data_IF_388157258168
#
_entry.id   IF_388157258168
#
_cell.length_a   1.000
_cell.length_b   1.000
_cell.length_c   1.000
_cell.angle_alpha   90.00
_cell.angle_beta   90.00
_cell.angle_gamma   90.00
#
_symmetry.space_group_name_H-M   'P 1'
#
loop_
_entity.id
_entity.type
_entity.pdbx_description
1 polymer ?
#
# COMPACT_ATOMS: atom_id res chain seq x y z
N UNK A 1 6.20 -25.73 -21.30
CA UNK A 1 7.63 -26.82 -20.81
C UNK A 1 6.87 -26.74 -19.23
N UNK A 2 6.41 -26.25 -17.98
CA UNK A 2 6.27 -26.11 -17.22
C UNK A 2 4.45 -27.00 -16.91
N UNK A 3 4.04 -26.71 -18.12
CA UNK A 3 2.43 -27.50 -18.02
C UNK A 3 2.78 -28.70 -18.16
N UNK A 4 3.76 -29.93 -18.56
CA UNK A 4 3.87 -31.09 -18.18
C UNK A 4 4.27 -31.32 -16.76
N UNK A 5 3.36 -32.34 -15.92
CA UNK A 5 3.67 -32.72 -14.82
C UNK A 5 4.85 -33.84 -14.99
N UNK A 6 5.62 -33.85 -15.78
CA UNK A 6 6.58 -34.66 -15.27
C UNK A 6 7.98 -33.55 -15.04
N UNK A 7 7.50 -32.39 -15.11
CA UNK A 7 8.79 -31.33 -15.00
C UNK A 7 8.84 -30.66 -13.16
N UNK A 8 9.56 -31.32 -12.30
CA UNK A 8 9.82 -30.95 -11.20
C UNK A 8 9.85 -29.48 -11.37
N UNK A 9 8.93 -28.72 -10.59
CA UNK A 9 9.39 -27.22 -10.14
C UNK A 9 10.37 -26.77 -8.91
N UNK A 10 10.29 -27.97 -7.85
CA UNK A 10 11.68 -27.86 -7.20
C UNK A 10 12.62 -28.70 -7.40
N UNK A 11 13.12 -28.90 -8.09
CA UNK A 11 14.48 -29.22 -8.41
C UNK A 11 15.27 -28.00 -7.55
N UNK A 12 16.78 -28.62 -7.26
CA UNK A 12 17.68 -27.75 -6.34
C UNK A 12 18.75 -28.00 -7.13
N UNK A 13 19.20 -26.85 -7.33
CA UNK A 13 20.65 -27.09 -7.89
C UNK A 13 21.99 -27.14 -6.79
N UNK A 14 23.34 -26.98 -7.45
CA UNK A 14 24.59 -27.41 -6.43
C UNK A 14 24.27 -26.70 -4.55
N UNK A 15 23.99 -25.95 -4.53
CA UNK A 15 23.55 -24.86 -3.83
C UNK A 15 22.55 -24.81 -3.14
N UNK A 16 21.59 -26.34 -3.39
CA UNK A 16 20.06 -26.31 -2.53
C UNK A 16 18.91 -25.16 -3.18
N UNK A 17 19.42 -24.65 -3.85
CA UNK A 17 18.35 -23.39 -4.70
C UNK A 17 17.15 -23.58 -5.88
N UNK A 18 16.23 -23.55 -5.34
CA UNK A 18 15.05 -23.65 -6.50
C UNK A 18 15.22 -23.17 -7.37
N UNK A 19 14.47 -22.97 -8.56
CA UNK A 19 13.66 -22.00 -9.46
C UNK A 19 13.05 -20.82 -9.06
N UNK A 20 12.27 -21.43 -7.82
CA UNK A 20 11.64 -20.02 -7.39
C UNK A 20 12.41 -19.09 -6.60
N UNK A 21 13.50 -19.45 -5.85
CA UNK A 21 14.28 -18.60 -5.19
C UNK A 21 15.53 -17.95 -6.81
N UNK A 22 15.88 -18.28 -7.21
CA UNK A 22 16.46 -18.01 -8.53
C UNK A 22 15.46 -16.61 -9.40
N UNK A 23 14.01 -17.17 -9.72
CA UNK A 23 13.47 -16.23 -9.98
C UNK A 23 12.94 -14.99 -9.11
N UNK A 24 13.27 -15.08 -7.58
CA UNK A 24 12.97 -14.39 -7.11
C UNK A 24 14.09 -13.20 -6.91
N UNK A 25 15.52 -13.99 -6.82
CA UNK A 25 16.67 -12.69 -6.32
C UNK A 25 16.66 -12.36 -7.93
N UNK A 26 16.19 -12.57 -8.77
CA UNK A 26 16.60 -11.93 -10.18
C UNK A 26 15.62 -10.60 -10.54
N UNK A 27 14.64 -10.82 -9.20
CA UNK A 27 13.46 -9.83 -9.88
C UNK A 27 12.61 -10.51 -10.70
N UNK A 28 12.25 -11.52 -11.24
CA UNK A 28 11.37 -12.08 -12.62
C UNK A 28 10.45 -11.99 -12.04
N UNK A 29 9.32 -11.44 -11.92
CA UNK A 29 8.12 -11.44 -11.63
C UNK A 29 6.96 -12.31 -12.14
N UNK A 30 7.11 -12.68 -13.28
CA UNK A 30 6.03 -13.65 -14.35
C UNK A 30 6.78 -15.10 -14.08
N UNK A 31 8.09 -15.40 -13.65
CA UNK A 31 8.71 -16.52 -13.64
C UNK A 31 8.24 -17.26 -12.26
N UNK A 32 8.27 -16.11 -11.51
CA UNK A 32 7.47 -16.30 -9.57
C UNK A 32 6.21 -16.82 -10.02
N UNK A 33 5.43 -16.09 -10.51
CA UNK A 33 4.17 -16.31 -10.86
C UNK A 33 3.36 -17.51 -11.12
N UNK A 34 4.86 -18.10 -12.56
CA UNK A 34 4.13 -19.52 -13.43
C UNK A 34 4.67 -20.20 -12.18
N UNK A 35 5.55 -20.48 -11.37
CA UNK A 35 6.36 -21.23 -10.89
C UNK A 35 5.26 -21.67 -9.58
N UNK A 36 4.56 -20.79 -8.87
CA UNK A 36 3.98 -20.57 -7.89
C UNK A 36 2.11 -21.55 -8.10
N UNK A 37 1.87 -20.83 -9.37
CA UNK A 37 1.04 -21.70 -10.02
C UNK A 37 1.20 -23.22 -10.55
N UNK A 38 2.01 -23.60 -10.61
CA UNK A 38 2.93 -24.51 -10.76
C UNK A 38 2.75 -25.37 -9.82
N UNK A 39 2.82 -25.52 -8.12
CA UNK A 39 2.97 -25.58 -6.85
C UNK A 39 4.11 -25.26 -6.47
N UNK A 40 5.06 -24.71 -7.04
CA UNK A 40 6.40 -24.26 -6.08
C UNK A 40 6.69 -24.48 -4.80
N UNK A 41 7.42 -24.89 -4.17
CA UNK A 41 7.55 -24.79 -2.59
C UNK A 41 8.08 -24.07 -2.50
N UNK A 42 7.34 -22.82 -1.94
CA UNK A 42 7.49 -21.32 -1.13
C UNK A 42 8.63 -21.67 -0.13
N UNK A 43 8.43 -22.32 0.95
CA UNK A 43 9.26 -22.27 2.30
C UNK A 43 10.30 -23.53 2.10
N UNK A 44 10.50 -24.35 1.08
CA UNK A 44 11.73 -24.89 0.60
C UNK A 44 12.73 -24.06 1.28
N UNK A 45 14.00 -24.61 2.17
CA UNK A 45 15.30 -24.22 2.64
C UNK A 45 16.36 -25.29 2.38
N UNK A 46 15.92 -25.84 1.53
CA UNK A 46 17.33 -26.59 1.24
C UNK A 46 18.47 -26.15 0.86
N UNK A 47 18.43 -24.56 0.94
CA UNK A 47 19.78 -24.02 0.31
C UNK A 47 20.86 -24.09 1.83
N UNK A 48 22.35 -24.02 1.20
CA UNK A 48 23.55 -24.22 1.88
C UNK A 48 22.93 -23.47 3.34
N UNK A 49 22.57 -22.01 2.83
CA UNK A 49 22.53 -21.05 4.31
C UNK A 49 21.05 -20.94 5.10
N UNK A 50 20.20 -21.90 4.43
CA UNK A 50 18.95 -21.77 4.85
C UNK A 50 17.74 -20.65 4.63
N UNK A 51 18.43 -20.17 3.16
CA UNK A 51 17.40 -19.26 2.59
C UNK A 51 16.30 -19.52 2.11
N UNK A 52 15.35 -18.75 2.43
CA UNK A 52 13.52 -19.37 1.55
C UNK A 52 13.70 -17.75 0.24
N UNK A 53 12.70 -18.85 -0.59
CA UNK A 53 12.05 -17.76 -1.60
C UNK A 53 11.83 -16.55 -0.87
N UNK A 54 11.48 -16.10 0.09
CA UNK A 54 10.98 -15.02 0.55
C UNK A 54 12.14 -14.37 0.82
N UNK A 55 12.87 -14.81 1.40
CA UNK A 55 14.49 -13.91 1.37
C UNK A 55 15.08 -13.18 0.54
N UNK A 56 15.31 -14.53 -0.28
CA UNK A 56 15.80 -13.71 -1.92
C UNK A 56 14.77 -12.70 -2.39
N UNK A 57 13.42 -12.87 -2.30
CA UNK A 57 13.00 -11.57 -2.80
C UNK A 57 13.48 -10.17 -1.79
N UNK A 58 12.95 -10.46 -0.34
CA UNK A 58 13.71 -9.53 0.32
C UNK A 58 15.03 -8.33 -0.44
N UNK A 59 15.92 -9.64 -0.55
CA UNK A 59 17.11 -8.75 -0.95
C UNK A 59 17.08 -8.16 -2.67
N UNK A 60 16.34 -9.00 -3.69
CA UNK A 60 15.91 -8.15 -4.77
C UNK A 60 15.26 -6.60 -4.53
N UNK A 61 14.79 -5.98 -3.34
CA UNK A 61 14.12 -4.99 -2.98
C UNK A 61 12.94 -5.84 -3.94
N UNK A 62 12.21 -6.16 -4.39
CA UNK A 62 10.78 -6.23 -5.55
C UNK A 62 9.86 -6.75 -4.59
N UNK A 63 9.04 -5.47 -4.12
CA UNK A 63 8.07 -5.96 -3.49
C UNK A 63 6.85 -5.99 -4.34
N UNK A 64 6.74 -6.40 -5.15
CA UNK A 64 5.28 -7.38 -6.05
C UNK A 64 5.97 -8.71 -6.14
N UNK A 65 6.90 -9.49 -5.86
CA UNK A 65 7.53 -10.60 -5.78
C UNK A 65 7.61 -11.02 -4.35
N UNK A 66 7.65 -10.23 -3.70
CA UNK A 66 7.81 -10.27 -1.84
C UNK A 66 6.23 -10.58 -1.84
N UNK A 67 5.36 -9.85 -1.93
CA UNK A 67 3.56 -9.87 -1.74
C UNK A 67 3.11 -11.54 -2.28
N UNK A 68 3.74 -11.53 -3.60
CA UNK A 68 3.49 -12.85 -4.42
C UNK A 68 3.74 -13.91 -3.81
N UNK A 69 5.04 -14.29 -2.73
CA UNK A 69 5.32 -14.90 -2.54
C UNK A 69 4.61 -15.38 -0.88
N UNK A 70 4.24 -14.19 -0.83
CA UNK A 70 3.64 -14.21 1.03
C UNK A 70 2.25 -14.88 0.27
N UNK A 71 1.38 -13.92 -0.51
CA UNK A 71 0.58 -14.60 -0.79
C UNK A 71 0.21 -16.47 -0.91
N UNK A 72 1.40 -16.78 -1.43
CA UNK A 72 2.05 -18.22 -1.85
C UNK A 72 1.74 -19.03 -0.65
N UNK A 73 1.83 -18.37 0.95
CA UNK A 73 1.78 -18.98 2.56
C UNK A 73 3.35 -19.07 2.54
N UNK A 74 4.42 -18.31 2.14
CA UNK A 74 5.88 -17.90 2.44
C UNK A 74 5.37 -17.87 4.13
N UNK A 75 6.42 -18.19 5.07
CA UNK A 75 6.17 -17.60 6.80
C UNK A 75 7.07 -16.76 6.82
N UNK A 76 6.84 -15.86 7.08
CA UNK A 76 7.71 -14.52 7.70
C UNK A 76 9.04 -14.56 8.59
N UNK A 77 8.33 -16.11 9.43
CA UNK A 77 9.28 -16.23 10.64
C UNK A 77 10.24 -17.23 10.85
N UNK A 78 10.70 -17.64 9.53
CA UNK A 78 11.75 -18.61 8.94
C UNK A 78 12.87 -18.24 9.53
N UNK A 79 14.28 -18.44 9.58
CA UNK A 79 15.56 -17.82 9.84
C UNK A 79 16.44 -18.49 9.16
N UNK A 80 17.57 -17.96 8.77
CA UNK A 80 18.57 -18.84 7.88
C UNK A 80 19.70 -18.66 8.86
N UNK A 81 20.80 -19.44 8.41
CA UNK A 81 21.71 -20.37 9.49
C UNK A 81 22.49 -18.91 10.33
N UNK A 82 22.40 -17.37 10.06
CA UNK A 82 22.74 -16.56 10.99
C UNK A 82 21.35 -15.91 11.91
N UNK A 83 20.56 -16.60 11.42
CA UNK A 83 19.59 -16.24 12.48
C UNK A 83 18.92 -14.89 12.06
N UNK A 84 18.82 -14.99 11.02
CA UNK A 84 17.65 -13.78 10.06
C UNK A 84 16.33 -13.73 9.43
N UNK A 85 15.43 -13.15 9.82
CA UNK A 85 14.62 -13.28 9.15
C UNK A 85 14.90 -12.96 7.58
N UNK A 86 13.61 -13.23 6.66
CA UNK A 86 13.49 -11.99 5.56
C UNK A 86 13.15 -10.77 5.43
N UNK A 87 12.36 -10.04 6.52
CA UNK A 87 12.49 -8.77 6.85
C UNK A 87 13.79 -8.28 7.35
N UNK A 88 14.62 -9.02 8.03
CA UNK A 88 15.61 -8.56 8.41
C UNK A 88 17.21 -8.62 7.82
N UNK A 89 17.05 -9.54 6.51
CA UNK A 89 17.69 -9.51 5.10
C UNK A 89 17.13 -8.44 4.35
N UNK A 90 16.17 -8.22 4.24
CA UNK A 90 15.66 -7.18 3.29
C UNK A 90 15.91 -6.15 4.21
N UNK A 91 15.93 -5.47 5.48
CA UNK A 91 16.07 -4.02 6.43
C UNK A 91 17.98 -4.14 6.24
N UNK A 92 19.16 -5.23 5.84
CA UNK A 92 20.24 -5.10 5.89
C UNK A 92 20.54 -4.54 4.53
N UNK A 93 19.99 -4.83 3.80
CA UNK A 93 20.50 -4.07 1.95
C UNK A 93 19.33 -2.88 2.29
N UNK A 94 18.71 -2.09 2.76
CA UNK A 94 17.78 -0.82 2.53
C UNK A 94 16.76 -0.92 1.97
N UNK A 95 16.10 -2.77 1.97
CA UNK A 95 14.69 -2.57 1.03
C UNK A 95 13.51 -2.12 1.36
N UNK A 96 13.36 -1.25 2.24
CA UNK A 96 12.07 -0.34 2.89
C UNK A 96 10.83 -0.88 2.51
N UNK A 97 10.55 -1.25 1.16
CA UNK A 97 9.25 -1.46 1.25
C UNK A 97 9.10 -3.02 1.00
N UNK A 98 10.50 -3.52 1.13
CA UNK A 98 9.98 -5.38 1.19
C UNK A 98 9.82 -5.10 2.77
N UNK A 99 10.40 -4.91 4.08
CA UNK A 99 10.62 -4.88 5.12
C UNK A 99 9.05 -4.44 5.41
N UNK A 100 8.01 -3.39 4.58
CA UNK A 100 7.20 -2.89 4.87
C UNK A 100 5.93 -4.05 4.47
N UNK A 101 6.17 -4.33 3.52
CA UNK A 101 5.20 -5.54 2.81
C UNK A 101 4.95 -6.80 4.00
N UNK A 102 6.82 -7.25 3.86
CA UNK A 102 6.68 -8.78 5.13
C UNK A 102 6.19 -8.52 6.66
N UNK A 103 6.48 -7.65 7.06
CA UNK A 103 6.14 -6.93 8.48
C UNK A 103 4.45 -6.76 8.52
N UNK A 104 4.06 -6.88 7.96
CA UNK A 104 2.46 -5.88 7.76
C UNK A 104 1.71 -7.13 6.45
N UNK A 105 2.30 -7.84 6.71
CA UNK A 105 1.31 -9.22 5.73
C UNK A 105 0.47 -9.57 6.88
N UNK A 106 -0.93 -10.10 6.54
CA UNK A 106 -1.84 -10.53 6.77
C UNK A 106 -2.55 -11.41 5.95
N UNK A 107 -2.40 -13.14 5.92
CA UNK A 107 -2.99 -14.10 5.40
C UNK A 107 -3.92 -13.79 5.36
N UNK A 108 -4.80 -14.02 4.01
CA UNK A 108 -6.05 -14.43 3.44
C UNK A 108 -6.95 -15.26 4.46
N UNK A 109 -5.80 -16.53 4.69
CA UNK A 109 -6.74 -17.56 5.31
C UNK A 109 -6.62 -17.23 7.13
N UNK A 110 -5.83 -16.28 7.28
CA UNK A 110 -5.60 -15.79 8.80
C UNK A 110 -7.48 -15.20 8.87
N UNK A 111 -8.21 -14.66 8.01
CA UNK A 111 -9.26 -13.82 8.19
C UNK A 111 -10.36 -14.77 7.54
N UNK A 112 -10.10 -16.24 6.42
CA UNK A 112 -10.77 -17.13 6.42
C UNK A 112 -11.50 -17.82 7.72
N UNK A 113 -10.67 -17.95 8.95
CA UNK A 113 -10.94 -18.55 10.07
C UNK A 113 -12.23 -18.27 10.52
N UNK A 114 -12.50 -17.05 10.54
CA UNK A 114 -13.56 -15.94 11.22
C UNK A 114 -14.72 -15.76 10.40
N UNK A 115 -14.81 -16.40 9.10
CA UNK A 115 -15.84 -16.35 7.94
C UNK A 115 -16.77 -17.55 8.40
N UNK A 116 -16.44 -18.14 9.33
CA UNK A 116 -16.25 -20.11 9.74
C UNK A 116 -17.81 -19.96 11.29
N UNK A 117 -18.42 -20.47 11.54
CA UNK A 117 -18.63 -20.41 12.81
C UNK A 117 -17.68 -21.42 13.61
N UNK A 118 -17.48 -21.24 14.49
CA UNK A 118 -16.27 -21.80 15.00
C UNK A 118 -17.23 -22.69 16.75
N UNK A 119 -17.09 -23.80 17.14
CA UNK A 119 -17.69 -24.17 18.17
C UNK A 119 -19.09 -24.61 17.96
N UNK A 120 -19.57 -23.50 19.16
CA UNK A 120 -21.10 -23.65 19.78
C UNK A 120 -21.62 -22.38 18.86
N UNK A 121 -20.70 -21.50 18.31
CA UNK A 121 -21.24 -20.43 17.08
C UNK A 121 -22.44 -20.73 15.78
N UNK A 122 -23.45 -19.96 16.16
CA UNK A 122 -24.53 -20.39 15.16
C UNK A 122 -24.20 -19.36 13.79
N UNK A 123 -23.32 -18.68 13.89
CA UNK A 123 -23.11 -17.67 12.77
C UNK A 123 -21.60 -17.20 12.83
N UNK A 124 -20.93 -17.14 11.60
CA UNK A 124 -19.27 -16.16 11.59
C UNK A 124 -19.52 -14.89 12.29
N UNK A 125 -18.41 -14.96 12.80
CA UNK A 125 -18.09 -13.65 13.39
C UNK A 125 -17.67 -12.39 12.30
N UNK A 126 -17.06 -13.07 11.22
CA UNK A 126 -17.01 -11.80 9.98
C UNK A 126 -18.04 -12.82 8.71
N UNK A 127 -18.67 -11.77 8.19
CA UNK A 127 -19.61 -12.49 7.34
C UNK A 127 -18.28 -12.68 5.90
N UNK A 128 -18.82 -14.00 5.41
CA UNK A 128 -17.94 -14.21 4.40
C UNK A 128 -17.69 -13.23 3.23
N UNK A 129 -18.36 -12.96 2.61
CA UNK A 129 -18.57 -11.41 1.80
C UNK A 129 -17.89 -10.20 2.26
N UNK A 130 -17.28 -10.28 3.33
CA UNK A 130 -16.75 -9.19 3.51
C UNK A 130 -15.22 -9.73 4.19
N UNK A 131 -15.03 -10.51 3.91
CA UNK A 131 -13.64 -10.51 4.32
C UNK A 131 -12.57 -10.50 3.05
N UNK A 132 -12.64 -10.69 1.86
CA UNK A 132 -11.73 -10.02 0.84
C UNK A 132 -11.50 -8.29 1.02
N UNK A 133 -13.08 -7.58 0.80
CA UNK A 133 -13.08 -6.32 1.21
C UNK A 133 -12.28 -5.99 2.50
N UNK A 134 -12.08 -6.63 3.54
CA UNK A 134 -11.22 -6.46 4.50
C UNK A 134 -9.78 -6.82 5.14
N UNK A 135 -9.36 -7.90 3.89
CA UNK A 135 -8.42 -8.05 3.83
C UNK A 135 -7.29 -7.01 3.03
N UNK A 136 -7.95 -6.50 2.25
CA UNK A 136 -7.68 -5.39 1.44
C UNK A 136 -6.96 -4.52 1.87
N UNK A 137 -8.46 -3.72 2.96
CA UNK A 137 -8.56 -2.73 3.69
C UNK A 137 -6.86 -3.01 4.25
N UNK A 138 -6.91 -4.31 5.54
CA UNK A 138 -5.52 -4.72 6.42
C UNK A 138 -4.38 -4.50 5.26
N UNK A 139 -4.08 -4.70 4.56
CA UNK A 139 -3.44 -4.82 3.49
C UNK A 139 -3.00 -3.53 2.94
N UNK A 140 -3.43 -2.37 3.01
CA UNK A 140 -3.82 -1.77 2.33
C UNK A 140 -3.06 -0.20 2.99
N UNK A 141 -3.58 -0.50 4.59
CA UNK A 141 -3.77 0.84 5.23
C UNK A 141 -2.61 0.27 6.57
N UNK A 142 -2.04 -0.82 6.32
CA UNK A 142 -1.22 -1.38 7.40
C UNK A 142 -1.53 -1.66 8.91
N UNK A 143 -2.77 -1.58 8.85
CA UNK A 143 -3.76 -2.34 10.11
C UNK A 143 -3.97 -3.60 10.43
N UNK A 144 -2.53 -4.12 10.76
CA UNK A 144 -2.96 -6.06 11.29
C UNK A 144 -3.70 -6.10 12.83
N UNK A 145 -4.80 -6.52 12.42
CA UNK A 145 -5.64 -6.95 13.75
C UNK A 145 -4.66 -7.22 14.58
N UNK A 146 -4.40 -8.19 14.53
CA UNK A 146 -3.22 -8.68 15.69
C UNK A 146 -2.28 -7.65 16.46
N UNK A 147 -2.01 -7.24 15.52
CA UNK A 147 -0.85 -5.78 16.39
C UNK A 147 -1.79 -4.93 17.00
N UNK A 148 -2.52 -4.16 16.36
CA UNK A 148 -3.60 -3.19 17.47
C UNK A 148 -4.00 -3.83 18.72
N UNK A 149 -4.12 -5.23 18.84
CA UNK A 149 -4.59 -5.60 19.96
C UNK A 149 -3.56 -6.37 20.88
N UNK A 150 -2.29 -6.26 20.15
CA UNK A 150 -1.32 -6.84 21.11
C UNK A 150 -0.38 -5.55 21.56
N UNK A 151 -0.74 -3.90 21.37
CA UNK A 151 -0.03 -3.37 21.93
C UNK A 151 -0.49 -2.79 23.04
N UNK A 152 0.70 -2.84 23.99
CA UNK A 152 0.53 -2.59 25.21
C UNK A 152 0.17 -0.97 26.17
N UNK A 153 0.91 -0.36 24.90
CA UNK A 153 0.49 1.63 24.65
C UNK A 153 -0.49 2.20 24.12
N UNK A 154 -0.83 2.99 24.41
CA UNK A 154 -1.95 3.57 23.63
C UNK A 154 -1.31 4.57 22.41
N UNK A 155 -1.62 4.38 21.39
CA UNK A 155 -1.10 4.76 19.98
C UNK A 155 -2.18 5.75 19.05
N UNK A 156 -1.92 7.03 19.85
CA UNK A 156 -2.60 7.88 19.04
C UNK A 156 -3.14 8.48 17.64
N UNK A 157 -1.51 7.65 17.44
CA UNK A 157 -2.01 7.70 15.18
C UNK A 157 -2.77 6.32 15.14
N UNK A 158 -2.46 5.56 15.67
CA UNK A 158 -3.22 4.40 15.11
C UNK A 158 -4.80 4.63 15.41
N UNK A 159 -4.97 5.06 16.67
CA UNK A 159 -6.55 5.19 17.18
C UNK A 159 -7.33 6.54 16.23
N UNK A 160 -6.55 7.65 15.52
CA UNK A 160 -6.88 8.18 14.55
C UNK A 160 -6.97 7.75 13.28
N UNK A 161 -6.38 6.55 12.95
CA UNK A 161 -6.28 5.87 11.63
C UNK A 161 -7.65 5.05 11.91
N UNK A 162 -8.00 4.12 12.55
CA UNK A 162 -9.05 3.47 12.69
C UNK A 162 -10.11 4.00 13.39
N UNK A 163 -10.26 5.92 13.81
CA UNK A 163 -11.47 6.40 14.00
C UNK A 163 -11.95 7.01 12.23
N UNK A 164 -10.86 7.20 11.31
CA UNK A 164 -11.19 8.70 10.14
C UNK A 164 -11.69 6.97 9.43
N UNK A 165 -10.96 5.88 9.72
CA UNK A 165 -11.33 4.51 8.54
C UNK A 165 -13.27 4.15 8.89
N UNK A 166 -13.10 4.25 9.84
CA UNK A 166 -15.07 4.04 10.40
C UNK A 166 -16.03 5.53 9.87
N UNK A 167 -15.25 6.63 10.39
CA UNK A 167 -15.80 7.70 9.49
C UNK A 167 -16.02 7.36 7.92
N UNK A 168 -15.31 7.07 7.26
CA UNK A 168 -15.36 7.09 5.66
C UNK A 168 -16.20 5.54 5.31
N UNK A 169 -15.87 4.79 6.51
CA UNK A 169 -17.00 3.14 6.07
C UNK A 169 -18.44 3.58 6.41
N UNK A 170 -18.79 4.89 7.54
CA UNK A 170 -20.01 5.40 7.84
C UNK A 170 -20.90 6.12 6.36
N UNK A 171 -19.55 6.55 6.30
CA UNK A 171 -19.86 7.54 5.28
C UNK A 171 -20.53 7.48 3.72
N UNK A 172 -19.67 6.15 3.82
CA UNK A 172 -20.44 5.05 2.26
C UNK A 172 -21.44 4.34 3.00
N UNK A 173 -21.13 3.76 3.68
CA UNK A 173 -23.16 2.97 3.93
C UNK A 173 -23.78 3.98 4.13
N UNK A 174 -23.69 5.19 4.20
CA UNK A 174 -24.90 6.31 4.45
C UNK A 174 -25.61 6.45 2.84
N UNK A 175 -24.07 6.32 1.85
CA UNK A 175 -24.35 7.05 0.85
C UNK A 175 -25.56 5.67 0.00
N UNK A 176 -25.03 4.77 0.43
CA UNK A 176 -25.43 3.17 -0.41
C UNK A 176 -26.76 3.39 -0.06
N UNK A 177 -27.01 3.63 1.09
CA UNK A 177 -28.79 3.45 1.15
C UNK A 177 -29.36 4.14 0.95
N UNK A 178 -28.81 5.14 0.64
CA UNK A 178 -29.84 6.10 -0.05
C UNK A 178 -29.92 6.10 -1.60
N UNK A 179 -29.04 5.75 -2.12
CA UNK A 179 -28.69 5.51 -3.83
C UNK A 179 -28.70 3.96 -4.25
N UNK A 180 -29.05 3.13 -3.78
CA UNK A 180 -29.03 1.67 -4.29
C UNK A 180 -27.72 1.39 -6.13
N UNK A 181 -26.22 2.18 -5.65
CA UNK A 181 -25.59 2.22 -6.82
C UNK A 181 -23.86 2.26 -6.06
N UNK A 182 -23.43 2.61 -7.43
CA UNK A 182 -21.59 2.28 -7.00
C UNK A 182 -21.18 3.83 -6.05
N UNK A 183 -19.70 3.59 -5.43
CA UNK A 183 -19.61 4.41 -4.58
C UNK A 183 -18.50 5.48 -5.59
N UNK A 184 -18.85 5.40 -6.95
CA UNK A 184 -18.58 6.40 -8.04
C UNK A 184 -18.56 8.16 -7.51
N UNK A 185 -20.19 8.40 -7.36
CA UNK A 185 -20.44 9.65 -7.30
C UNK A 185 -20.22 10.48 -5.79
N UNK A 186 -20.06 9.15 -4.91
CA UNK A 186 -19.26 9.93 -3.63
C UNK A 186 -17.68 10.12 -3.92
N UNK A 187 -16.78 9.36 -4.48
CA UNK A 187 -15.65 9.89 -4.73
C UNK A 187 -15.48 10.90 -5.77
N UNK A 188 -16.31 11.17 -7.15
CA UNK A 188 -16.10 12.34 -7.34
C UNK A 188 -16.41 13.46 -6.63
N UNK A 189 -17.49 13.35 -5.79
CA UNK A 189 -18.19 14.67 -5.02
C UNK A 189 -16.79 14.70 -3.77
N UNK A 190 -16.21 14.19 -3.42
CA UNK A 190 -15.06 14.04 -2.57
C UNK A 190 -13.43 14.85 -3.13
N UNK A 191 -13.42 14.68 -4.42
CA UNK A 191 -12.51 14.94 -5.16
C UNK A 191 -13.07 16.24 -5.84
N UNK A 192 -14.21 16.75 -6.33
CA UNK A 192 -14.26 17.82 -7.24
C UNK A 192 -14.20 19.01 -6.36
N UNK A 193 -12.87 19.74 -6.95
CA UNK A 193 -12.85 21.23 -6.76
C UNK A 193 -14.03 22.04 -7.23
N UNK A 194 -13.96 23.14 -6.52
CA UNK A 194 -14.77 24.44 -6.69
C UNK A 194 -14.02 24.81 -8.16
N UNK A 195 -15.23 25.26 -9.03
CA UNK A 195 -15.11 26.18 -10.08
C UNK A 195 -14.33 27.45 -10.48
N UNK A 196 -13.76 28.04 -8.75
CA UNK A 196 -13.09 29.12 -8.57
C UNK A 196 -11.48 29.07 -8.51
N UNK A 197 -11.09 27.58 -7.73
CA UNK A 197 -9.51 27.64 -7.14
C UNK A 197 -9.64 25.98 -7.39
N UNK A 198 -10.34 25.14 -7.59
CA UNK A 198 -10.33 23.80 -8.04
C UNK A 198 -10.01 23.37 -6.44
N UNK A 199 -10.46 24.21 -5.15
CA UNK A 199 -10.33 23.16 -4.10
C UNK A 199 -11.21 22.33 -3.68
N UNK A 200 -10.76 21.02 -3.14
CA UNK A 200 -11.60 20.27 -2.57
C UNK A 200 -12.67 20.33 -1.10
N UNK A 201 -13.82 21.21 -1.96
CA UNK A 201 -14.46 21.44 -0.18
C UNK A 201 -14.84 20.36 0.27
N UNK A 202 -15.77 19.77 -0.35
CA UNK A 202 -16.11 18.72 0.08
C UNK A 202 -15.65 17.55 1.06
N UNK A 203 -14.25 16.97 0.43
CA UNK A 203 -13.91 16.10 0.97
C UNK A 203 -12.59 17.10 2.37
N UNK A 204 -12.18 18.63 1.81
CA UNK A 204 -11.94 19.36 3.36
C UNK A 204 -12.83 19.47 4.34
N UNK A 205 -14.12 19.67 4.28
CA UNK A 205 -15.40 19.32 4.87
C UNK A 205 -15.37 18.14 6.16
N UNK A 206 -15.15 17.40 4.95
CA UNK A 206 -15.64 15.69 5.61
C UNK A 206 -14.30 15.50 6.65
N UNK A 207 -13.46 15.44 6.61
CA UNK A 207 -11.92 15.21 7.16
C UNK A 207 -12.34 16.48 8.49
N UNK A 208 -12.48 17.34 8.49
CA UNK A 208 -12.85 18.27 9.59
C UNK A 208 -13.64 18.08 10.88
N UNK A 209 -14.83 17.12 9.63
CA UNK A 209 -16.26 16.61 10.73
C UNK A 209 -15.32 15.38 11.28
N UNK A 210 -14.46 14.58 10.70
CA UNK A 210 -14.20 13.46 11.04
C UNK A 210 -12.92 13.99 12.29
N UNK A 211 -12.25 14.80 12.07
CA UNK A 211 -11.29 15.59 13.35
C UNK A 211 -12.31 15.50 14.48
N UNK A 212 -13.22 16.43 14.12
CA UNK A 212 -14.05 16.58 15.42
C UNK A 212 -14.67 15.65 15.82
N UNK A 213 -14.77 14.71 15.44
CA UNK A 213 -15.63 13.30 15.52
C UNK A 213 -15.24 12.45 16.90
N UNK A 214 -13.48 12.66 16.88
CA UNK A 214 -12.32 11.67 17.63
C UNK A 214 -12.53 11.93 18.67
N UNK A 215 -13.03 10.59 19.56
CA UNK A 215 -14.03 10.49 20.63
C UNK A 215 -12.55 11.06 21.92
N UNK A 216 -11.53 10.38 21.68
CA UNK A 216 -10.54 10.87 22.57
C UNK A 216 -9.88 12.04 22.40
N UNK A 217 -10.88 13.14 23.82
CA UNK A 217 -10.26 14.35 23.35
C UNK A 217 -8.92 15.01 24.09
N UNK A 218 -8.61 14.13 25.47
CA UNK A 218 -7.46 14.20 25.49
C UNK A 218 -6.16 14.03 24.69
N UNK A 219 -6.66 13.61 23.66
CA UNK A 219 -5.44 12.90 22.73
C UNK A 219 -4.52 14.36 22.08
N UNK A 220 -2.92 14.21 22.67
CA UNK A 220 -2.19 15.16 22.21
C UNK A 220 -2.40 15.67 20.68
N UNK A 221 -2.17 14.22 20.08
CA UNK A 221 -2.01 14.51 18.65
C UNK A 221 -3.68 15.49 18.03
N UNK A 222 -4.88 15.10 18.68
CA UNK A 222 -6.31 16.01 18.29
C UNK A 222 -5.79 17.62 18.60
N UNK A 223 -5.73 17.81 19.66
CA UNK A 223 -5.54 18.95 20.37
C UNK A 223 -4.37 19.87 19.15
N UNK A 224 -2.89 18.86 18.87
CA UNK A 224 -2.15 19.57 17.72
C UNK A 224 -3.13 19.79 16.40
N UNK A 225 -3.72 18.88 16.14
CA UNK A 225 -4.57 18.92 14.30
C UNK A 225 -5.64 20.03 14.84
N UNK A 226 -6.45 20.11 16.21
CA UNK A 226 -7.31 21.07 15.93
C UNK A 226 -6.85 22.30 15.97
N UNK A 227 -5.94 23.14 16.90
CA UNK A 227 -4.55 23.94 16.83
C UNK A 227 -4.30 24.71 15.65
N UNK A 228 -3.71 23.38 14.34
CA UNK A 228 -3.33 23.54 13.40
C UNK A 228 -4.49 24.36 11.98
N UNK A 229 -5.53 23.45 12.67
CA UNK A 229 -6.63 23.54 11.39
C UNK A 229 -8.20 24.48 11.53
N UNK A 230 -8.29 24.30 12.92
CA UNK A 230 -9.18 25.34 13.16
C UNK A 230 -9.38 26.99 13.15
N UNK A 231 -8.09 27.01 13.02
CA UNK A 231 -8.02 28.69 12.96
C UNK A 231 -7.97 29.25 11.01
N UNK A 232 -8.15 28.32 10.33
CA UNK A 232 -7.61 28.38 9.40
C UNK A 232 -8.68 27.69 8.68
N UNK A 233 -9.52 29.41 7.82
CA UNK A 233 -10.43 29.10 6.71
C UNK A 233 -10.35 27.63 5.65
N UNK A 234 -11.62 27.20 5.26
CA UNK A 234 -11.35 26.62 3.90
C UNK A 234 -10.87 27.60 2.67
N UNK A 235 -10.15 26.54 1.89
CA UNK A 235 -9.40 26.75 1.32
C UNK A 235 -7.83 27.26 1.22
N UNK A 236 -7.54 27.79 2.32
CA UNK A 236 -6.14 28.28 2.96
C UNK A 236 -5.64 27.29 3.11
N UNK A 237 -4.09 27.24 3.69
CA UNK A 237 -3.14 26.31 3.80
C UNK A 237 -2.87 26.77 5.59
N UNK A 238 -2.80 25.94 6.34
CA UNK A 238 -2.92 24.45 5.79
C UNK A 238 -4.10 23.90 5.80
N UNK A 239 -4.61 22.45 4.77
CA UNK A 239 -5.77 22.26 4.82
C UNK A 239 -5.66 20.68 5.69
N UNK A 240 -6.97 20.93 5.88
CA UNK A 240 -7.12 19.84 7.16
C UNK A 240 -6.46 18.35 6.38
N UNK A 241 -6.52 18.07 5.45
CA UNK A 241 -6.00 17.06 4.63
C UNK A 241 -4.29 16.45 4.28
N UNK A 242 -3.68 18.39 4.53
CA UNK A 242 -2.58 17.76 4.61
C UNK A 242 -2.05 17.86 6.42
N UNK A 243 -2.30 18.79 7.33
CA UNK A 243 -2.55 18.63 8.51
C UNK A 243 -2.56 16.86 8.83
N UNK A 244 -3.33 16.54 8.64
CA UNK A 244 -4.29 14.85 8.89
C UNK A 244 -2.97 13.87 8.15
N UNK A 245 -2.56 14.19 6.96
CA UNK A 245 -1.83 12.93 6.35
C UNK A 245 -0.25 13.30 6.98
N UNK A 246 -0.03 14.65 7.19
CA UNK A 246 1.12 14.65 7.76
C UNK A 246 1.44 14.16 9.55
N UNK A 247 0.48 13.68 9.80
CA UNK A 247 0.41 13.68 11.74
C UNK A 247 0.34 12.05 11.50
N UNK A 248 -0.29 11.37 10.52
CA UNK A 248 -0.62 10.42 10.03
C UNK A 248 0.54 9.54 9.78
N UNK A 249 1.82 9.92 9.00
CA UNK A 249 2.36 9.68 8.45
C UNK A 249 4.35 9.95 9.14
N UNK A 250 3.99 10.88 9.79
CA UNK A 250 5.33 11.18 10.76
C UNK A 250 6.04 11.89 10.45
N UNK A 251 6.05 12.89 8.71
CA UNK A 251 6.56 13.81 7.97
C UNK A 251 6.31 15.17 8.62
N UNK A 252 6.74 15.12 10.13
CA UNK A 252 6.13 16.34 10.97
C UNK A 252 7.99 17.68 10.33
N UNK A 253 7.59 18.12 9.25
CA UNK A 253 8.77 19.54 8.65
C UNK A 253 7.13 19.85 8.15
N UNK A 254 6.73 21.86 9.00
CA UNK A 254 6.06 22.35 8.31
C UNK A 254 7.05 23.39 7.59
N UNK A 255 6.72 22.93 5.97
CA UNK A 255 7.45 23.75 5.09
C UNK A 255 6.35 23.95 3.94
N UNK A 256 5.84 25.11 3.75
CA UNK A 256 4.62 25.15 2.07
C UNK A 256 5.19 24.75 1.16
N UNK A 257 4.74 23.56 1.35
CA UNK A 257 5.11 22.57 -0.12
C UNK A 257 3.22 21.98 -0.60
N UNK A 258 3.48 21.94 -2.09
CA UNK A 258 2.05 21.67 -2.71
C UNK A 258 2.06 19.93 -2.55
N UNK A 259 0.81 19.63 -2.06
CA UNK A 259 0.21 17.92 -1.68
C UNK A 259 -0.72 17.84 -2.73
N UNK A 260 -0.54 17.25 -3.97
CA UNK A 260 -1.78 16.47 -3.93
C UNK A 260 -3.32 15.84 -3.69
N UNK A 261 -4.09 16.67 -3.91
CA UNK A 261 -5.10 16.71 -3.14
C UNK A 261 -5.85 14.93 -3.21
N UNK A 262 -5.14 14.03 -3.84
CA UNK A 262 -5.83 12.89 -4.17
C UNK A 262 -4.72 12.10 -3.09
N UNK A 263 -3.61 11.94 -3.29
CA UNK A 263 -2.60 11.03 -2.38
C UNK A 263 -2.02 11.37 -1.77
N UNK A 264 -1.84 12.56 -1.36
CA UNK A 264 -0.73 13.64 -0.36
C UNK A 264 0.73 13.11 -0.75
N UNK A 265 1.19 13.02 -1.68
CA UNK A 265 2.56 12.98 -1.93
C UNK A 265 3.07 14.46 -2.18
N UNK A 266 4.18 14.85 -2.00
CA UNK A 266 4.87 16.24 -1.94
C UNK A 266 5.26 16.76 -3.53
N UNK A 267 5.90 15.97 -3.99
CA UNK A 267 6.66 15.73 -5.41
C UNK A 267 5.82 15.56 -6.53
N UNK A 268 4.81 15.72 -6.31
CA UNK A 268 3.47 15.05 -7.43
C UNK A 268 3.77 16.20 -8.40
N UNK A 269 4.43 15.68 -9.97
CA UNK A 269 4.42 16.77 -11.30
C UNK A 269 3.05 16.67 -11.97
N UNK A 270 2.65 15.79 -11.47
CA UNK A 270 0.85 15.03 -12.28
C UNK A 270 -0.33 14.77 -10.78
N UNK A 271 -1.25 15.71 -10.94
CA UNK A 271 -2.16 14.97 -10.53
C UNK A 271 -2.35 13.60 -10.74
N UNK A 272 -2.91 12.58 -9.83
CA UNK A 272 -3.18 11.23 -9.11
C UNK A 272 -4.93 11.40 -10.48
N UNK A 273 -4.75 10.39 -11.58
CA UNK A 273 -5.59 10.30 -12.64
C UNK A 273 -6.86 8.78 -11.44
N UNK A 274 -7.95 9.43 -11.33
CA UNK A 274 -8.83 8.62 -10.86
C UNK A 274 -9.03 7.87 -12.00
N UNK A 275 -8.56 6.30 -12.43
CA UNK A 275 -9.08 5.57 -13.34
C UNK A 275 -10.46 5.01 -13.32
N UNK A 276 -11.43 5.16 -13.99
CA UNK A 276 -13.04 4.65 -13.79
C UNK A 276 -13.31 3.26 -13.79
N UNK A 277 -12.21 2.63 -13.71
CA UNK A 277 -12.57 0.78 -13.78
C UNK A 277 -12.85 0.74 -11.99
N UNK A 278 -13.27 1.72 -10.94
CA UNK A 278 -13.83 1.21 -10.05
C UNK A 278 -15.08 1.05 -9.35
N UNK A 279 -15.50 0.00 -10.66
CA UNK A 279 -16.78 -0.96 -10.28
C UNK A 279 -17.32 -1.15 -9.10
N UNK A 280 -16.34 -1.70 -8.60
CA UNK A 280 -16.55 -2.50 -6.81
C UNK A 280 -16.39 -1.76 -5.88
N UNK A 281 -17.53 -1.32 -4.86
CA UNK A 281 -17.88 -0.73 -3.72
C UNK A 281 -16.30 -0.64 -2.66
N UNK A 282 -15.61 -1.99 -2.72
CA UNK A 282 -14.38 -2.61 -2.22
C UNK A 282 -13.28 -1.86 -2.64
N UNK A 283 -12.98 -1.64 -4.17
CA UNK A 283 -12.12 -0.99 -4.51
C UNK A 283 -12.53 0.72 -4.60
N UNK A 284 -13.52 1.19 -4.56
CA UNK A 284 -13.78 2.41 -4.16
C UNK A 284 -13.55 2.79 -2.52
N UNK A 285 -14.16 2.12 -1.87
CA UNK A 285 -13.73 2.45 -0.51
C UNK A 285 -12.05 2.61 0.00
N UNK A 286 -11.28 1.14 -0.41
CA UNK A 286 -10.45 1.42 -0.63
C UNK A 286 -9.44 2.89 -1.37
N UNK A 287 -9.91 3.21 -2.58
CA UNK A 287 -9.35 4.77 -3.31
C UNK A 287 -10.15 5.67 -1.82
N UNK A 288 -11.01 5.47 -2.03
CA UNK A 288 -11.83 6.89 -0.38
C UNK A 288 -10.25 6.66 0.67
N UNK A 289 -10.16 5.33 1.27
CA UNK A 289 -9.39 5.60 2.32
C UNK A 289 -7.64 6.25 1.63
N UNK A 290 -7.09 5.59 0.72
CA UNK A 290 -6.10 5.94 0.05
C UNK A 290 -5.94 7.62 -0.65
N UNK A 291 -6.96 7.74 -0.76
CA UNK A 291 -7.52 9.50 -0.96
C UNK A 291 -7.26 10.10 0.41
N UNK A 292 -8.03 9.91 1.37
CA UNK A 292 -7.92 10.66 2.45
C UNK A 292 -6.97 10.21 3.20
N UNK A 293 -6.28 9.45 3.53
CA UNK A 293 -4.96 9.05 4.28
C UNK A 293 -3.90 9.35 3.30
N UNK A 294 -3.70 9.86 2.11
CA UNK A 294 -2.40 9.79 0.93
C UNK A 294 -1.73 8.81 1.47
N UNK A 295 -2.19 7.81 1.07
CA UNK A 295 -1.90 6.13 0.58
C UNK A 295 -1.39 5.76 -0.73
N UNK A 296 -1.76 6.48 -1.27
CA UNK A 296 -1.31 6.33 -2.76
C UNK A 296 -0.33 7.02 -3.14
N UNK A 297 0.44 6.78 -4.70
CA UNK A 297 1.45 7.29 -4.89
C UNK A 297 0.56 8.40 -6.27
N UNK A 298 1.76 9.42 -6.84
CA UNK A 298 0.89 9.77 -8.00
C UNK A 298 1.74 8.71 -8.87
N UNK A 299 0.80 8.63 -10.25
CA UNK A 299 1.04 7.88 -11.12
C UNK A 299 2.23 8.62 -12.62
N UNK A 300 3.26 8.31 -12.50
CA UNK A 300 3.75 8.42 -13.80
C UNK A 300 3.49 8.18 -15.20
N UNK A 301 2.49 8.53 -15.46
CA UNK A 301 2.62 8.39 -17.29
C UNK A 301 4.12 8.23 -17.53
N UNK A 302 4.40 7.20 -18.12
CA UNK A 302 5.85 7.16 -18.55
C UNK A 302 5.25 8.00 -20.08
N UNK A 303 6.06 9.03 -20.51
CA UNK A 303 5.68 9.86 -21.56
C UNK A 303 7.17 8.81 -22.36
N UNK A 304 6.62 8.17 -23.82
CA UNK A 304 7.69 7.97 -24.50
C UNK A 304 8.58 8.63 -24.48
N UNK A 305 9.69 8.27 -24.04
CA UNK A 305 11.27 8.96 -24.77
C UNK A 305 11.38 9.13 -25.84
N UNK A 306 10.97 10.52 -25.69
CA UNK A 306 11.95 11.76 -27.56
C UNK A 306 13.47 11.42 -27.41
N UNK A 307 14.03 9.70 -27.00
CA UNK A 307 15.43 9.77 -27.49
C UNK A 307 15.80 9.79 -29.09
N UNK A 308 15.06 10.93 -29.91
CA UNK A 308 16.03 10.73 -31.05
C UNK A 308 16.86 12.17 -31.75
N UNK A 309 17.66 12.83 -30.93
CA UNK A 309 18.56 14.24 -31.37
C UNK A 309 19.69 13.09 -31.74
N UNK A 310 19.97 12.66 -32.76
CA UNK A 310 21.49 12.65 -33.30
C UNK A 310 21.96 14.12 -32.83
N UNK A 311 23.27 14.24 -32.18
CA UNK A 311 24.00 15.18 -32.45
C UNK A 311 25.18 14.90 -33.79
N UNK A 312 25.71 15.41 -35.06
CA UNK A 312 26.50 15.17 -35.73
C UNK A 312 27.50 16.22 -34.87
N UNK A 313 29.20 15.52 -34.25
CA UNK A 313 30.07 16.55 -33.91
C UNK A 313 31.06 16.92 -35.10
N UNK A 314 31.52 18.03 -34.86
CA UNK A 314 32.01 18.50 -36.17
C UNK A 314 33.15 18.15 -36.54
N UNK A 315 33.71 18.50 -37.54
CA UNK A 315 34.99 18.62 -38.19
C UNK A 315 35.42 20.02 -39.54
N UNK A 316 35.82 21.02 -38.27
CA UNK A 316 36.19 22.37 -39.22
C UNK A 316 37.76 22.06 -39.12
N UNK A 317 38.51 21.71 -40.44
CA UNK A 317 39.99 22.03 -40.69
C UNK A 317 40.18 23.01 -41.35
N UNK A 318 40.60 24.15 -40.49
CA UNK A 318 41.52 24.90 -41.82
C UNK A 318 43.06 24.96 -42.14
N UNK A 319 43.02 24.38 -43.04
CA UNK A 319 44.29 24.50 -43.53
C UNK A 319 44.26 24.80 -45.71
N UNK A 320 44.42 26.32 -45.62
CA UNK A 320 44.75 27.12 -46.70
C UNK A 320 45.24 28.24 -46.48
N UNK A 321 46.07 29.00 -46.56
CA UNK A 321 47.24 29.24 -48.16
C UNK A 321 48.62 29.30 -47.07
N UNK A 322 49.26 29.21 -48.05
CA UNK A 322 51.22 29.79 -48.56
C UNK A 322 51.89 28.68 -47.85
#
# INVERSE_FOLDING_TARGET
MLSNPSVRSDCLDEFGMTPLMHAAYKGKADMCRLLLQHGADVNCNEHDYGYTALMFAGLSGNAEITEMILNAGAETTSVNSVGRTAAQMAAFVGQHKCVTVINNFFSREKLEYYTRPQGEETEPKLPPKLAEPLHKIIMTTNLSPVKCVKQENINEVQAMKMHYISCVLQKCQAFLRERDDNLDMLLKSLIRGRDSDGFPQYQEKFIRDCIQKFPYCEATLLQQLVQSIAPVEMGNSPTAFSVLTQALTGQMVLMDTEYCATCGDRDADTKCTFSEENEDITKAASSMLALCLGLSKCALQETPSDDQKENPEASEDPTGQD
#
